data_IF_280983919857
#
_entry.id   IF_280983919857
#
_cell.length_a   1.000
_cell.length_b   1.000
_cell.length_c   1.000
_cell.angle_alpha   90.00
_cell.angle_beta   90.00
_cell.angle_gamma   90.00
#
_symmetry.space_group_name_H-M   'P 1'
#
loop_
_entity.id
_entity.type
_entity.pdbx_description
1 polymer ?
#
# COMPACT_ATOMS: atom_id res chain seq x y z
N UNK A 1 22.54 8.80 10.40
CA UNK A 1 20.85 8.41 10.04
C UNK A 1 20.65 7.62 11.19
N UNK A 2 19.77 7.75 11.79
CA UNK A 2 19.28 6.35 12.69
C UNK A 2 18.17 5.86 12.11
N UNK A 3 18.11 4.68 12.46
CA UNK A 3 16.70 3.60 12.01
C UNK A 3 15.50 4.12 12.47
N UNK A 4 14.38 3.96 11.81
CA UNK A 4 12.94 4.27 12.73
C UNK A 4 12.60 3.28 14.20
N UNK A 5 12.39 3.60 14.60
CA UNK A 5 12.40 2.39 15.68
C UNK A 5 10.68 2.02 15.61
N UNK A 6 10.44 0.80 15.40
CA UNK A 6 9.24 0.06 15.31
C UNK A 6 7.67 0.94 16.23
N UNK A 7 7.07 1.29 14.66
CA UNK A 7 5.75 1.64 15.32
C UNK A 7 5.84 3.88 15.71
N UNK A 8 7.26 4.40 15.63
CA UNK A 8 6.95 5.40 15.23
C UNK A 8 6.26 6.26 14.33
N UNK A 9 6.49 5.58 13.08
CA UNK A 9 5.21 6.01 11.84
C UNK A 9 4.05 5.09 11.31
N UNK A 10 3.25 4.63 12.35
CA UNK A 10 2.83 3.49 12.78
C UNK A 10 1.16 4.04 11.30
N UNK A 11 1.11 5.09 10.64
CA UNK A 11 0.53 5.06 9.70
C UNK A 11 1.53 4.78 7.80
N UNK A 12 2.56 4.37 7.85
CA UNK A 12 3.10 4.16 7.04
C UNK A 12 2.99 2.88 6.73
N UNK A 13 2.91 2.50 4.87
CA UNK A 13 2.68 1.47 4.34
C UNK A 13 3.50 1.35 3.48
N UNK A 14 4.02 0.24 3.39
CA UNK A 14 4.35 -0.90 2.01
C UNK A 14 3.80 -1.50 1.18
N UNK A 15 3.42 -0.74 -0.36
CA UNK A 15 3.20 -1.35 -0.91
C UNK A 15 3.94 -2.31 -1.96
N UNK A 16 3.20 -4.08 -2.06
CA UNK A 16 4.46 -4.76 -2.75
C UNK A 16 3.26 -5.71 -3.77
N UNK A 17 4.09 -5.81 -4.70
CA UNK A 17 3.75 -6.75 -5.77
C UNK A 17 4.52 -8.05 -5.81
N UNK A 18 3.80 -9.30 -6.67
CA UNK A 18 4.13 -10.48 -6.59
C UNK A 18 5.17 -10.84 -7.77
N UNK A 19 6.25 -11.69 -7.64
CA UNK A 19 7.33 -11.83 -8.14
C UNK A 19 8.34 -12.69 -7.68
N UNK A 20 7.59 -14.15 -7.73
CA UNK A 20 8.35 -15.08 -6.96
C UNK A 20 8.49 -14.74 -5.24
N UNK A 21 8.17 -13.94 -5.29
CA UNK A 21 8.28 -13.24 -3.15
C UNK A 21 7.34 -12.27 -3.48
N UNK A 22 7.07 -11.42 -2.47
CA UNK A 22 6.49 -10.31 -2.04
C UNK A 22 7.36 -8.70 -2.10
N UNK A 23 7.33 -7.92 -3.50
CA UNK A 23 8.79 -6.94 -3.51
C UNK A 23 7.75 -5.76 -3.37
N UNK A 24 8.45 -5.00 -2.42
CA UNK A 24 8.12 -3.17 -2.24
C UNK A 24 8.30 -2.80 -3.34
N UNK A 25 7.49 -1.89 -3.84
CA UNK A 25 7.63 -1.35 -4.95
C UNK A 25 6.97 0.63 -4.38
N UNK A 26 6.27 1.00 -3.66
CA UNK A 26 5.92 2.20 -3.57
C UNK A 26 5.67 1.84 -1.73
N UNK A 27 5.59 3.52 -1.22
CA UNK A 27 5.23 3.69 0.16
C UNK A 27 4.02 3.97 0.04
N UNK A 28 2.73 4.36 1.32
CA UNK A 28 1.58 4.65 1.29
C UNK A 28 1.29 5.51 2.70
N UNK A 29 0.21 5.78 2.74
CA UNK A 29 -0.09 6.23 4.34
C UNK A 29 -1.57 6.07 4.50
N UNK A 30 -1.79 5.17 5.49
CA UNK A 30 -3.29 5.00 6.29
C UNK A 30 -3.76 5.83 6.73
N UNK A 31 -4.99 6.01 5.84
CA UNK A 31 -6.18 7.38 6.22
C UNK A 31 -7.12 6.75 6.83
N UNK A 32 -7.97 5.63 6.98
CA UNK A 32 -8.08 5.34 7.83
C UNK A 32 -8.67 3.33 7.75
N UNK A 33 -9.52 2.77 8.45
CA UNK A 33 -9.05 1.37 8.54
C UNK A 33 -9.27 0.78 7.45
N UNK A 34 -9.57 0.94 6.23
CA UNK A 34 -9.82 0.56 4.79
C UNK A 34 -9.40 1.37 4.12
N UNK A 35 -8.28 2.61 4.06
CA UNK A 35 -8.11 3.37 3.12
C UNK A 35 -6.47 3.37 3.23
N UNK A 36 -5.79 3.26 2.02
CA UNK A 36 -4.48 3.92 2.20
C UNK A 36 -4.42 4.70 1.59
N UNK A 37 -3.53 6.29 1.25
CA UNK A 37 -3.18 6.93 0.30
C UNK A 37 -1.78 6.54 -0.41
N UNK A 38 -1.58 6.71 -1.79
CA UNK A 38 -0.29 6.83 -2.34
C UNK A 38 -0.27 7.88 -3.48
N UNK A 39 0.90 8.01 -3.97
CA UNK A 39 0.96 8.50 -5.37
C UNK A 39 0.34 8.19 -6.34
N UNK A 40 -0.17 8.39 -7.58
CA UNK A 40 -0.67 7.69 -8.58
C UNK A 40 0.59 7.05 -9.53
N UNK A 41 1.49 7.65 -9.85
CA UNK A 41 2.45 7.04 -10.32
C UNK A 41 2.99 5.67 -9.89
N UNK A 42 2.34 5.43 -8.17
CA UNK A 42 2.95 3.67 -7.99
C UNK A 42 2.52 3.27 -8.83
N UNK A 43 1.20 3.30 -9.49
CA UNK A 43 0.24 2.36 -10.17
C UNK A 43 -0.16 0.85 -9.71
N UNK A 44 -0.69 1.28 -8.01
CA UNK A 44 -0.82 -0.21 -7.46
C UNK A 44 -1.89 -1.02 -8.38
N UNK A 45 -1.94 -2.34 -8.07
CA UNK A 45 -3.17 -2.91 -8.80
C UNK A 45 -3.90 -4.06 -7.59
N UNK A 46 -4.91 -3.76 -8.23
CA UNK A 46 -5.66 -5.47 -7.37
C UNK A 46 -5.16 -6.49 -7.42
N UNK A 47 -4.46 -7.40 -5.69
CA UNK A 47 -4.01 -8.49 -6.02
C UNK A 47 -2.81 -7.63 -5.46
N UNK A 48 -2.45 -6.69 -5.24
CA UNK A 48 -0.68 -6.27 -4.86
C UNK A 48 -1.34 -6.06 -2.87
N UNK A 49 -0.20 -6.28 -2.25
CA UNK A 49 -0.54 -6.31 -1.12
C UNK A 49 0.26 -4.24 -0.37
N UNK A 50 -0.61 -4.43 0.74
CA UNK A 50 -0.91 -3.13 1.54
C UNK A 50 0.09 -3.71 3.21
N UNK A 51 1.19 -3.28 3.19
CA UNK A 51 1.76 -4.16 4.27
C UNK A 51 1.58 -2.71 5.43
N UNK A 52 1.23 -2.88 6.23
CA UNK A 52 1.29 -1.83 7.42
C UNK A 52 1.90 -2.44 8.80
N UNK A 53 2.33 -1.84 9.36
CA UNK A 53 3.71 -1.95 10.95
C UNK A 53 4.34 -2.42 10.86
N UNK A 54 5.28 -2.47 9.44
CA UNK A 54 6.43 -3.13 9.04
C UNK A 54 7.48 -2.09 9.00
N UNK A 55 8.86 -2.30 9.89
CA UNK A 55 9.98 -1.42 9.82
C UNK A 55 11.24 -2.31 8.91
N UNK A 56 11.20 -3.32 9.09
CA UNK A 56 12.37 -4.46 7.82
C UNK A 56 11.79 -4.96 7.45
N UNK A 57 11.76 -4.71 6.09
CA UNK A 57 11.33 -5.06 4.73
C UNK A 57 11.98 -6.89 4.77
N UNK A 58 12.88 -7.09 5.58
CA UNK A 58 14.08 -8.48 5.19
C UNK A 58 13.51 -9.48 6.50
N UNK A 59 13.22 -8.50 7.80
CA UNK A 59 12.41 -9.33 8.90
C UNK A 59 11.73 -8.49 8.99
N UNK A 60 10.16 -9.13 9.08
CA UNK A 60 9.02 -8.75 9.25
C UNK A 60 8.50 -9.13 10.60
N UNK A 61 7.95 -7.89 11.64
CA UNK A 61 7.82 -8.70 13.13
C UNK A 61 6.42 -8.83 13.03
N UNK A 62 5.99 -9.54 14.34
CA UNK A 62 4.97 -9.80 14.59
C UNK A 62 3.57 -8.89 14.67
N UNK A 63 3.71 -7.52 15.03
CA UNK A 63 3.13 -6.37 14.40
C UNK A 63 2.18 -6.34 13.06
N UNK A 64 3.05 -6.85 12.23
CA UNK A 64 3.03 -6.49 10.73
C UNK A 64 1.57 -7.21 10.11
N UNK A 65 0.34 -6.08 9.46
CA UNK A 65 -0.57 -6.50 8.82
C UNK A 65 -0.44 -6.53 7.85
N UNK A 66 -0.82 -7.67 6.84
CA UNK A 66 -0.92 -7.57 5.25
C UNK A 66 -2.22 -7.72 5.02
N UNK A 67 -2.41 -6.69 3.79
CA UNK A 67 -4.04 -6.69 3.38
C UNK A 67 -3.88 -6.40 1.88
N UNK A 68 -4.58 -7.50 1.33
CA UNK A 68 -4.77 -7.31 -0.44
C UNK A 68 -5.89 -6.13 -0.85
N UNK A 69 -5.01 -5.49 -1.64
CA UNK A 69 -5.30 -4.18 -2.16
C UNK A 69 -6.63 -5.06 -3.16
N UNK A 70 -7.93 -4.68 -2.95
CA UNK A 70 -9.27 -5.12 -4.00
C UNK A 70 -9.46 -3.88 -4.80
N UNK A 71 -9.62 -2.37 -4.49
CA UNK A 71 -9.98 -1.49 -5.32
C UNK A 71 -8.58 -0.57 -5.41
N UNK A 72 -8.73 -0.15 -6.24
CA UNK A 72 -7.60 1.21 -6.56
C UNK A 72 -8.08 2.60 -7.37
N UNK A 73 -7.42 3.65 -7.01
CA UNK A 73 -8.27 4.89 -6.92
C UNK A 73 -7.60 5.55 -7.10
N UNK A 74 -7.01 6.26 -8.48
CA UNK A 74 -6.60 7.75 -9.19
C UNK A 74 -6.88 8.82 -9.29
N UNK A 75 -6.46 10.20 -8.88
CA UNK A 75 -7.03 10.76 -9.11
C UNK A 75 -7.57 11.04 -10.09
N UNK A 76 -8.74 11.81 -10.96
CA UNK A 76 -9.40 12.01 -11.88
C UNK A 76 -8.51 12.93 -13.07
N UNK A 77 -7.74 13.88 -12.67
CA UNK A 77 -7.08 14.81 -13.25
C UNK A 77 -5.14 13.74 -13.27
N UNK A 78 -5.13 12.78 -12.78
CA UNK A 78 -4.13 12.03 -13.17
C UNK A 78 -3.80 11.50 -14.38
N UNK A 79 -2.77 11.82 -15.41
CA UNK A 79 -3.07 11.64 -16.66
C UNK A 79 -2.03 10.09 -16.71
N UNK A 80 -1.40 9.88 -15.47
CA UNK A 80 -0.82 8.68 -15.61
C UNK A 80 -0.86 7.08 -15.87
N UNK A 81 -2.43 6.94 -16.47
CA UNK A 81 -2.45 5.78 -16.58
C UNK A 81 -3.45 5.36 -15.26
N UNK A 82 -4.74 5.54 -15.59
CA UNK A 82 -5.86 5.49 -14.18
C UNK A 82 -6.95 4.31 -14.60
N UNK A 83 -7.23 3.32 -13.44
CA UNK A 83 -8.50 2.66 -13.69
C UNK A 83 -8.97 2.96 -11.95
N UNK A 84 -10.17 3.32 -11.84
CA UNK A 84 -10.84 3.48 -10.71
C UNK A 84 -12.11 2.90 -10.40
N UNK A 85 -12.48 1.64 -9.83
CA UNK A 85 -13.50 0.50 -10.07
C UNK A 85 -14.95 1.55 -9.87
N UNK A 86 -15.83 0.87 -10.46
CA UNK A 86 -17.20 1.02 -10.54
C UNK A 86 -17.72 0.32 -9.68
N UNK A 87 -18.55 1.08 -8.50
CA UNK A 87 -19.50 -0.01 -7.68
C UNK A 87 -20.55 -0.21 -8.46
N UNK A 88 -21.08 -1.30 -8.50
CA UNK A 88 -22.26 -1.69 -9.14
C UNK A 88 -23.03 -2.22 -7.41
N UNK A 89 -23.72 -1.24 -7.22
CA UNK A 89 -24.98 -1.62 -6.00
C UNK A 89 -26.12 -2.31 -6.94
N UNK A 90 -25.86 -3.63 -7.69
CA UNK A 90 -27.40 -4.37 -6.93
C UNK A 90 -27.03 -5.82 -7.27
#
# INVERSE_FOLDING_TARGET
MLDSIAGQFPYQVSLQYYSGGWIHYCGGTILDENHVLTAGQCHPVPGDLAVAGITDLLSPGFEVQARTITRVVPHPEYFGSVTFLSFQTL
#
